data_IF_100820860174
#
_entry.id   IF_100820860174
#
_cell.length_a   1.000
_cell.length_b   1.000
_cell.length_c   1.000
_cell.angle_alpha   90.00
_cell.angle_beta   90.00
_cell.angle_gamma   90.00
#
_symmetry.space_group_name_H-M   'P 1'
#
loop_
_entity.id
_entity.type
_entity.pdbx_description
1 polymer ?
#
# COMPACT_ATOMS: atom_id res chain seq x y z
N UNK A 1 16.10 -13.99 20.57
CA UNK A 1 15.52 -15.52 19.75
C UNK A 1 14.92 -14.89 18.92
N UNK A 2 14.94 -14.12 17.91
CA UNK A 2 14.16 -13.37 16.73
C UNK A 2 14.53 -14.49 15.27
N UNK A 3 13.77 -15.30 15.36
CA UNK A 3 13.60 -16.01 13.90
C UNK A 3 13.71 -14.64 12.78
N UNK A 4 14.40 -14.20 12.17
CA UNK A 4 14.66 -13.53 11.09
C UNK A 4 13.76 -14.98 10.13
N UNK A 5 12.64 -14.34 9.08
CA UNK A 5 12.12 -15.50 8.24
C UNK A 5 13.85 -15.34 6.99
N UNK A 6 13.23 -16.55 7.34
CA UNK A 6 14.05 -17.33 5.86
C UNK A 6 14.24 -16.44 4.73
N UNK A 7 15.03 -15.83 4.37
CA UNK A 7 15.16 -15.69 2.54
C UNK A 7 14.87 -14.90 2.13
N UNK A 8 15.19 -12.86 2.41
CA UNK A 8 14.95 -11.66 1.47
C UNK A 8 16.62 -11.58 1.68
N UNK A 9 16.76 -11.91 -0.49
CA UNK A 9 18.23 -11.43 -0.27
C UNK A 9 18.23 -9.87 -0.11
N UNK A 10 19.66 -9.48 0.51
CA UNK A 10 19.40 -8.21 0.91
C UNK A 10 19.72 -6.95 0.32
N UNK A 11 19.75 -7.73 -1.22
CA UNK A 11 19.75 -6.81 -2.49
C UNK A 11 18.04 -6.61 -3.45
N UNK A 12 17.49 -7.43 -3.15
CA UNK A 12 15.99 -7.73 -3.28
C UNK A 12 15.05 -6.93 -2.34
N UNK A 13 15.41 -6.59 -1.04
CA UNK A 13 14.66 -6.05 -0.08
C UNK A 13 15.06 -4.97 -0.21
N UNK A 14 16.25 -4.18 -0.49
CA UNK A 14 16.40 -2.70 -0.71
C UNK A 14 15.68 -2.18 -2.02
N UNK A 15 15.51 -2.48 -3.11
CA UNK A 15 14.59 -2.79 -4.27
C UNK A 15 13.41 -2.47 -4.11
N UNK A 16 12.82 -3.23 -3.05
CA UNK A 16 11.05 -3.16 -2.92
C UNK A 16 11.20 -1.41 -1.62
N UNK A 17 11.97 -1.51 -0.95
CA UNK A 17 12.11 -0.36 -0.64
C UNK A 17 11.99 1.03 -0.78
N UNK A 18 12.46 0.75 -1.65
CA UNK A 18 13.48 2.28 -2.99
C UNK A 18 12.02 2.44 -3.89
N UNK A 19 11.20 1.14 -4.24
CA UNK A 19 9.97 1.35 -4.77
C UNK A 19 8.80 1.86 -4.05
N UNK A 20 8.99 1.67 -2.77
CA UNK A 20 8.16 2.03 -1.89
C UNK A 20 8.05 3.31 -1.56
N UNK A 21 9.14 3.52 -1.36
CA UNK A 21 9.58 5.35 -1.42
C UNK A 21 9.16 5.98 -2.06
N UNK A 22 9.48 5.79 -3.17
CA UNK A 22 9.31 6.87 -4.42
C UNK A 22 7.73 7.14 -4.92
N UNK A 23 7.22 5.59 -4.70
CA UNK A 23 5.71 5.85 -4.50
C UNK A 23 4.75 6.61 -3.57
N UNK A 24 5.62 6.34 -2.31
CA UNK A 24 5.20 7.92 -1.06
C UNK A 24 5.79 9.07 -1.61
N UNK A 25 6.75 9.31 -1.70
CA UNK A 25 7.04 10.50 -2.53
C UNK A 25 6.31 11.18 -3.57
N UNK A 26 5.97 10.26 -4.82
CA UNK A 26 4.41 10.75 -5.74
C UNK A 26 3.60 10.88 -5.14
N UNK A 27 2.84 10.31 -4.25
CA UNK A 27 1.66 10.25 -3.49
C UNK A 27 1.86 11.71 -2.61
N UNK A 28 2.61 12.04 -1.66
CA UNK A 28 2.17 13.23 -0.94
C UNK A 28 2.57 14.74 -2.07
N UNK A 29 3.48 14.62 -3.12
CA UNK A 29 3.82 15.57 -4.29
C UNK A 29 2.28 15.51 -5.07
N UNK A 30 2.00 14.52 -4.66
CA UNK A 30 0.02 14.58 -5.65
C UNK A 30 -0.75 15.07 -4.82
N UNK A 31 -0.51 15.33 -3.77
CA UNK A 31 -1.47 15.82 -2.51
C UNK A 31 -1.19 16.85 -2.12
N UNK A 32 0.60 17.46 -2.75
CA UNK A 32 1.13 19.17 -2.33
C UNK A 32 0.78 18.72 -0.44
N UNK A 33 1.45 17.68 0.23
CA UNK A 33 1.10 17.46 1.65
C UNK A 33 1.82 17.37 1.81
N UNK A 34 2.97 17.91 3.22
CA UNK A 34 4.16 17.70 3.74
C UNK A 34 3.45 16.70 5.26
N UNK A 35 3.97 15.24 5.15
CA UNK A 35 3.55 14.66 6.52
C UNK A 35 4.47 14.55 7.27
N UNK A 36 4.37 14.17 8.37
CA UNK A 36 4.92 13.72 9.93
C UNK A 36 5.15 12.20 9.78
N UNK A 37 6.31 11.91 9.22
CA UNK A 37 6.65 10.26 9.19
C UNK A 37 6.77 9.81 10.95
N UNK A 38 5.73 8.27 10.96
CA UNK A 38 5.47 7.27 12.33
C UNK A 38 5.66 5.93 11.77
N UNK A 39 6.34 4.87 12.19
CA UNK A 39 6.40 3.75 11.99
C UNK A 39 6.15 2.66 13.57
N UNK A 40 6.20 1.24 12.65
CA UNK A 40 5.83 0.40 14.40
C UNK A 40 7.36 0.04 14.69
N UNK A 41 7.11 0.02 15.64
CA UNK A 41 8.58 -0.27 16.46
C UNK A 41 8.87 -1.73 16.04
N UNK A 42 8.01 -2.11 16.03
CA UNK A 42 8.26 -4.17 16.17
C UNK A 42 8.87 -4.63 14.50
N UNK A 43 8.70 -3.59 14.02
CA UNK A 43 9.40 -3.94 12.03
C UNK A 43 10.79 -2.85 11.90
N UNK A 44 11.51 -4.01 11.69
CA UNK A 44 13.14 -3.46 10.78
C UNK A 44 12.30 -2.90 9.76
N UNK A 45 11.80 -3.42 8.79
CA UNK A 45 11.47 -3.00 7.54
C UNK A 45 10.66 -1.61 7.52
N UNK A 46 9.63 -1.82 8.31
CA UNK A 46 8.54 -0.21 8.31
C UNK A 46 9.86 0.68 9.11
N UNK A 47 10.56 0.69 9.80
CA UNK A 47 11.31 1.91 10.33
C UNK A 47 12.78 2.22 8.88
N UNK A 48 12.72 1.00 8.22
CA UNK A 48 13.97 1.73 7.02
C UNK A 48 13.26 2.20 6.21
N UNK A 49 11.82 1.68 5.85
CA UNK A 49 11.08 2.59 5.02
C UNK A 49 10.94 4.07 5.30
N UNK A 50 10.18 4.35 6.54
CA UNK A 50 9.99 5.19 6.75
C UNK A 50 11.58 6.26 7.12
N UNK A 51 12.74 5.71 7.33
CA UNK A 51 13.79 6.79 7.36
C UNK A 51 14.38 7.05 6.28
N UNK A 52 14.45 6.11 5.65
CA UNK A 52 14.97 6.58 3.30
C UNK A 52 13.19 7.36 3.01
N UNK A 53 12.39 7.25 3.39
CA UNK A 53 11.57 8.39 3.23
C UNK A 53 12.00 9.77 3.74
N UNK A 54 11.97 9.65 5.14
CA UNK A 54 12.12 11.20 5.32
C UNK A 54 13.42 11.62 4.40
N UNK A 55 14.61 10.85 4.31
CA UNK A 55 15.76 11.32 3.83
C UNK A 55 15.36 11.88 2.57
N UNK A 56 14.99 10.69 1.49
CA UNK A 56 14.51 11.83 0.43
C UNK A 56 13.61 12.62 0.51
N UNK A 57 12.52 13.31 0.94
CA UNK A 57 11.52 14.28 1.18
C UNK A 57 11.80 15.33 1.65
N UNK A 58 12.83 15.10 3.16
CA UNK A 58 13.34 16.32 3.54
C UNK A 58 14.83 16.79 3.60
N UNK A 59 15.46 15.98 2.93
CA UNK A 59 16.90 15.63 2.61
C UNK A 59 17.87 16.48 1.38
N UNK A 60 17.15 15.39 0.57
CA UNK A 60 17.33 15.36 -1.23
C UNK A 60 15.97 16.40 -1.46
N UNK A 61 15.14 16.01 -1.92
CA UNK A 61 14.54 16.81 -2.21
C UNK A 61 13.65 17.95 -1.65
N UNK A 62 13.79 18.39 -0.97
CA UNK A 62 13.59 19.10 0.41
C UNK A 62 12.68 20.41 -0.17
N UNK A 63 13.18 21.17 -1.25
CA UNK A 63 12.69 22.20 -2.18
C UNK A 63 11.24 21.86 -2.70
N UNK A 64 11.30 20.37 -3.31
CA UNK A 64 10.04 20.02 -4.06
C UNK A 64 8.72 19.59 -2.91
N UNK A 65 8.96 19.05 -1.42
CA UNK A 65 7.82 19.68 -0.52
C UNK A 65 7.92 20.90 0.47
N UNK A 66 8.02 21.68 0.07
CA UNK A 66 7.95 23.37 0.21
C UNK A 66 6.30 23.47 0.24
N UNK A 67 5.27 23.01 0.79
CA UNK A 67 4.18 23.35 0.58
C UNK A 67 3.53 24.30 1.48
N UNK A 68 2.47 25.13 1.33
CA UNK A 68 2.19 26.28 2.90
C UNK A 68 1.48 25.19 3.47
N UNK A 69 1.74 25.33 4.90
CA UNK A 69 1.55 24.45 6.01
C UNK A 69 -0.09 24.47 6.28
N UNK A 70 -0.43 23.63 6.29
CA UNK A 70 -1.96 22.95 6.59
C UNK A 70 -1.96 23.42 8.45
N UNK A 71 -3.06 23.85 8.93
CA UNK A 71 -3.20 23.51 10.37
C UNK A 71 -3.18 22.47 10.95
N UNK A 72 -3.50 21.26 10.61
CA UNK A 72 -3.07 20.12 10.82
C UNK A 72 -2.27 19.61 9.84
N UNK A 73 -0.70 19.03 10.65
CA UNK A 73 -0.09 18.32 10.09
C UNK A 73 -0.33 16.86 9.05
N UNK A 74 -0.32 16.03 8.22
CA UNK A 74 -1.28 15.09 7.80
C UNK A 74 0.09 14.13 8.56
N UNK A 75 -0.34 12.49 8.85
CA UNK A 75 0.89 11.72 9.24
C UNK A 75 0.75 10.82 7.94
N UNK A 76 2.33 9.95 7.93
CA UNK A 76 2.04 8.99 7.55
C UNK A 76 2.69 7.85 8.39
N UNK A 77 1.72 6.84 8.38
CA UNK A 77 2.04 5.74 9.74
C UNK A 77 2.08 4.46 8.71
N UNK A 78 3.57 3.68 8.75
CA UNK A 78 4.34 2.97 8.26
C UNK A 78 4.47 1.25 9.34
N UNK A 79 3.39 0.81 9.05
CA UNK A 79 3.04 -0.57 9.78
C UNK A 79 3.37 -2.13 8.85
N UNK A 80 4.08 -2.78 9.49
CA UNK A 80 3.73 -4.34 8.94
C UNK A 80 2.56 -5.21 8.98
N UNK A 81 2.04 -5.89 8.11
CA UNK A 81 0.67 -6.62 8.51
C UNK A 81 1.04 -7.93 9.21
N UNK A 82 2.63 -7.94 9.61
CA UNK A 82 2.81 -8.89 10.55
C UNK A 82 2.62 -8.84 12.19
N UNK A 83 2.01 -7.59 12.67
CA UNK A 83 1.65 -7.18 13.84
C UNK A 83 -0.15 -7.18 13.31
N UNK A 84 -0.95 -7.78 12.30
CA UNK A 84 -1.97 -7.90 12.69
C UNK A 84 -2.68 -9.48 11.02
N UNK A 85 -1.98 -10.57 11.40
CA UNK A 85 -2.03 -11.67 10.69
C UNK A 85 -3.78 -12.12 10.61
N UNK A 86 -4.27 -11.81 11.41
CA UNK A 86 -5.84 -12.54 11.42
C UNK A 86 -6.95 -11.84 10.44
N UNK A 87 -6.61 -10.69 10.61
CA UNK A 87 -7.57 -9.37 9.77
C UNK A 87 -7.61 -9.91 8.37
N UNK A 88 -6.18 -10.19 7.22
CA UNK A 88 -6.69 -10.87 6.07
C UNK A 88 -7.45 -12.37 5.97
N UNK A 89 -7.30 -13.27 7.09
CA UNK A 89 -7.32 -14.57 6.66
C UNK A 89 -9.22 -14.75 6.98
N UNK A 90 -9.72 -13.54 7.69
CA UNK A 90 -11.60 -13.57 7.89
C UNK A 90 -12.05 -13.09 6.67
N UNK A 91 -13.65 -14.16 6.97
CA UNK A 91 -14.28 -14.00 5.64
C UNK A 91 -15.04 -12.67 6.03
N UNK A 92 -14.89 -11.87 4.96
CA UNK A 92 -15.79 -10.12 4.88
C UNK A 92 -16.86 -10.14 4.30
N UNK A 93 -17.70 -9.63 5.07
CA UNK A 93 -19.08 -9.86 4.41
C UNK A 93 -19.57 -8.50 4.17
N UNK A 94 -18.99 -7.48 3.62
CA UNK A 94 -18.87 -6.44 3.21
C UNK A 94 -19.16 -6.42 1.62
N UNK A 95 -19.71 -5.43 0.66
CA UNK A 95 -20.10 -6.48 -0.70
C UNK A 95 -18.50 -6.17 -1.83
N UNK A 96 -17.86 -5.27 -1.39
CA UNK A 96 -16.35 -5.37 -1.93
C UNK A 96 -15.58 -6.09 -1.43
N UNK A 97 -15.19 -6.35 -0.50
CA UNK A 97 -14.71 -7.24 -0.16
C UNK A 97 -14.95 -8.90 -0.30
N UNK A 98 -16.18 -9.14 -0.18
CA UNK A 98 -16.71 -10.01 -0.24
C UNK A 98 -16.34 -10.50 -1.48
N UNK A 99 -16.58 -9.94 -2.59
CA UNK A 99 -16.08 -9.44 -4.41
C UNK A 99 -15.34 -10.33 -4.35
N UNK A 100 -14.16 -9.85 -3.81
CA UNK A 100 -12.37 -9.77 -4.01
C UNK A 100 -12.05 -11.17 -2.86
N UNK A 101 -12.50 -11.59 -2.40
CA UNK A 101 -12.70 -12.70 -1.65
C UNK A 101 -12.95 -14.07 -2.44
N UNK A 102 -14.37 -14.02 -3.17
CA UNK A 102 -15.00 -14.55 -3.53
C UNK A 102 -14.70 -15.22 -5.45
N UNK A 103 -14.21 -13.73 -5.64
CA UNK A 103 -14.31 -13.98 -7.65
C UNK A 103 -12.92 -13.06 -8.10
N UNK A 104 -12.62 -12.34 -7.09
CA UNK A 104 -11.37 -11.76 -7.18
C UNK A 104 -11.71 -10.65 -8.07
N UNK A 105 -10.94 -9.71 -7.77
CA UNK A 105 -10.86 -8.06 -8.46
C UNK A 105 -9.66 -7.84 -9.03
N UNK A 106 -9.32 -7.39 -9.89
CA UNK A 106 -7.96 -6.90 -10.23
C UNK A 106 -8.35 -5.31 -11.44
N UNK A 107 -7.84 -4.01 -11.19
CA UNK A 107 -8.18 -3.50 -11.49
C UNK A 107 -9.40 -2.70 -11.27
N UNK A 108 -9.98 -3.04 -10.75
CA UNK A 108 -11.52 -2.85 -10.64
C UNK A 108 -12.60 -3.66 -11.22
N UNK A 109 -11.99 -4.85 -11.95
CA UNK A 109 -12.75 -5.96 -12.86
C UNK A 109 -12.62 -6.61 -12.38
N UNK A 110 -14.15 -7.51 -12.72
CA UNK A 110 -14.29 -9.02 -12.34
C UNK A 110 -14.19 -10.07 -13.57
N UNK A 111 -13.77 -10.99 -13.16
CA UNK A 111 -13.69 -12.32 -14.30
C UNK A 111 -14.72 -13.31 -14.01
N UNK A 112 -15.46 -13.26 -14.95
CA UNK A 112 -16.71 -13.74 -14.94
C UNK A 112 -16.75 -15.35 -15.70
N UNK A 113 -15.46 -15.17 -16.35
CA UNK A 113 -15.60 -16.32 -17.58
C UNK A 113 -15.72 -17.94 -16.99
N UNK A 114 -15.95 -18.57 -15.57
CA UNK A 114 -15.82 -19.08 -15.67
C UNK A 114 -17.20 -19.75 -14.38
N UNK A 115 -18.01 -18.62 -14.57
CA UNK A 115 -19.62 -18.87 -13.42
C UNK A 115 -20.56 -19.09 -14.33
N UNK A 116 -20.68 -18.85 -15.87
CA UNK A 116 -21.60 -19.37 -16.62
C UNK A 116 -21.48 -18.82 -18.24
N UNK A 117 -22.75 -19.10 -18.64
CA UNK A 117 -23.06 -18.50 -19.99
C UNK A 117 -23.76 -17.01 -19.89
N UNK A 118 -23.04 -16.16 -20.06
CA UNK A 118 -23.33 -14.69 -19.63
C UNK A 118 -23.72 -14.67 -21.57
N UNK A 119 -24.60 -13.48 -21.78
CA UNK A 119 -25.10 -13.17 -23.16
C UNK A 119 -23.27 -12.40 -23.33
N UNK A 120 -23.65 -12.08 -24.71
CA UNK A 120 -22.17 -11.89 -24.94
C UNK A 120 -22.05 -9.99 -25.12
N UNK A 121 -23.40 -9.80 -24.45
CA UNK A 121 -23.15 -8.09 -23.91
C UNK A 121 -22.74 -7.79 -22.48
N UNK A 122 -22.71 -8.73 -21.19
CA UNK A 122 -22.01 -9.21 -20.23
C UNK A 122 -20.55 -9.96 -20.40
N UNK A 123 -20.24 -10.34 -21.05
CA UNK A 123 -18.96 -11.05 -20.85
C UNK A 123 -18.03 -9.92 -20.30
N UNK A 124 -17.86 -8.97 -20.50
CA UNK A 124 -16.85 -8.26 -20.53
C UNK A 124 -17.10 -6.90 -19.29
N UNK A 125 -16.04 -7.55 -18.16
CA UNK A 125 -15.63 -7.13 -17.26
C UNK A 125 -16.44 -6.13 -16.23
N UNK A 126 -17.52 -6.35 -15.97
CA UNK A 126 -18.21 -5.50 -14.53
C UNK A 126 -16.89 -4.78 -14.22
N UNK A 127 -17.12 -3.35 -14.16
CA UNK A 127 -16.39 -2.16 -13.20
C UNK A 127 -16.97 -2.10 -11.89
N UNK A 128 -16.55 -2.72 -10.90
CA UNK A 128 -17.11 -2.36 -9.60
C UNK A 128 -16.98 -0.61 -9.55
N UNK A 129 -17.77 0.08 -10.20
CA UNK A 129 -18.15 1.62 -9.62
C UNK A 129 -19.44 1.15 -8.95
N UNK A 130 -19.02 1.71 -7.20
CA UNK A 130 -19.90 1.93 -6.00
C UNK A 130 -20.91 3.06 -6.40
#
# INVERSE_FOLDING_TARGET
>A
MYMLPAVVDPSGLQRFCDRVVDGLAALFLSLKQRPVIRYSRTSDIAKRVAQEAAKLMYQQESNLFEFRRPDVSPLLLVVDRRDDPVTPLLNQWTYQAMVHELIGIQDNKVDLTSIGNFPKDQQVQCNLLL
#
